data_IF_431439095964
#
_entry.id   IF_431439095964
#
_cell.length_a   1.000
_cell.length_b   1.000
_cell.length_c   1.000
_cell.angle_alpha   90.00
_cell.angle_beta   90.00
_cell.angle_gamma   90.00
#
_symmetry.space_group_name_H-M   'P 1'
#
loop_
_entity.id
_entity.type
_entity.pdbx_description
1 polymer ?
#
# COMPACT_ATOMS: atom_id res chain seq x y z
N UNK A 1 -1.45 8.98 -6.73
CA UNK A 1 -2.06 8.77 -8.22
C UNK A 1 -1.81 7.89 -9.21
N UNK A 2 -0.40 8.29 -10.00
CA UNK A 2 -0.07 7.18 -11.60
C UNK A 2 0.04 6.18 -11.36
N UNK A 3 -0.01 5.42 -9.68
CA UNK A 3 -0.02 4.22 -9.58
C UNK A 3 -1.35 3.41 -9.86
N UNK A 4 -2.39 4.20 -9.17
CA UNK A 4 -3.59 4.20 -9.38
C UNK A 4 -4.45 4.11 -10.76
N UNK A 5 -3.77 4.80 -11.34
CA UNK A 5 -4.62 4.59 -12.63
C UNK A 5 -4.22 3.83 -13.58
N UNK A 6 -3.13 3.04 -13.29
CA UNK A 6 -2.31 2.16 -14.47
C UNK A 6 -2.90 1.07 -14.25
N UNK A 7 -3.98 0.60 -13.47
CA UNK A 7 -4.78 -0.81 -13.38
C UNK A 7 -6.07 -0.37 -13.97
N UNK A 8 -6.39 1.03 -13.69
CA UNK A 8 -7.88 1.17 -14.45
C UNK A 8 -7.68 1.42 -16.15
N UNK A 9 -6.18 1.50 -16.63
CA UNK A 9 -6.57 1.95 -17.95
C UNK A 9 -5.88 0.36 -18.77
N UNK A 10 -5.16 -0.29 -18.40
CA UNK A 10 -4.86 -1.66 -18.39
C UNK A 10 -5.54 -3.14 -17.93
N UNK A 11 -6.43 -3.92 -18.26
CA UNK A 11 -7.38 -4.60 -17.76
C UNK A 11 -6.44 -5.58 -17.19
N UNK A 12 -5.71 -5.96 -16.62
CA UNK A 12 -4.87 -7.10 -15.79
C UNK A 12 -5.41 -8.11 -15.56
N UNK A 13 -7.10 -8.49 -15.84
CA UNK A 13 -7.98 -9.26 -15.69
C UNK A 13 -6.67 -10.85 -16.13
N UNK A 14 -6.00 -11.29 -16.65
CA UNK A 14 -5.50 -12.57 -16.87
C UNK A 14 -4.13 -12.37 -15.66
N UNK A 15 -3.58 -11.76 -15.23
CA UNK A 15 -2.33 -11.73 -15.00
C UNK A 15 -2.48 -10.70 -13.66
N UNK A 16 -3.35 -10.24 -12.78
CA UNK A 16 -3.55 -10.03 -11.97
C UNK A 16 -2.51 -10.76 -10.52
N UNK A 17 -2.71 -11.86 -10.55
CA UNK A 17 -1.06 -12.47 -9.73
C UNK A 17 -0.02 -12.04 -9.80
N UNK A 18 0.45 -12.07 -10.95
CA UNK A 18 1.53 -11.89 -11.39
C UNK A 18 1.94 -10.19 -10.90
N UNK A 19 1.27 -9.44 -11.19
CA UNK A 19 1.49 -8.00 -11.04
C UNK A 19 1.43 -7.84 -9.48
N UNK A 20 0.72 -8.25 -8.60
CA UNK A 20 0.37 -8.36 -7.58
C UNK A 20 2.29 -8.62 -6.81
N UNK A 21 2.61 -9.74 -7.23
CA UNK A 21 4.20 -10.38 -7.51
C UNK A 21 5.35 -9.38 -7.71
N UNK A 22 5.06 -9.15 -8.55
CA UNK A 22 5.56 -7.89 -9.22
C UNK A 22 6.13 -6.73 -8.58
N UNK A 23 4.55 -5.67 -7.67
CA UNK A 23 4.54 -5.00 -7.40
C UNK A 23 5.24 -5.35 -6.01
N UNK A 24 4.75 -6.33 -5.07
CA UNK A 24 5.64 -6.39 -3.82
C UNK A 24 6.88 -6.59 -4.24
N UNK A 25 7.80 -7.45 -5.04
CA UNK A 25 8.83 -7.59 -5.16
C UNK A 25 9.60 -6.09 -5.37
N UNK A 26 8.68 -5.63 -6.31
CA UNK A 26 9.73 -3.82 -6.43
C UNK A 26 9.59 -3.35 -5.45
N UNK A 27 8.57 -3.14 -4.60
CA UNK A 27 8.35 -2.58 -3.45
C UNK A 27 9.62 -2.85 -2.30
N UNK A 28 9.92 -4.14 -2.07
CA UNK A 28 10.93 -4.17 -1.31
C UNK A 28 12.37 -4.14 -1.45
N UNK A 29 12.29 -4.37 -3.32
CA UNK A 29 13.89 -3.70 -3.58
C UNK A 29 14.06 -2.08 -3.80
N UNK A 30 12.91 -1.54 -3.77
CA UNK A 30 12.81 -0.34 -3.77
C UNK A 30 13.12 0.12 -2.16
N UNK A 31 12.42 -0.25 -1.28
CA UNK A 31 12.93 -0.35 0.41
C UNK A 31 14.47 -0.76 0.71
N UNK A 32 14.88 -1.65 0.35
CA UNK A 32 16.31 -2.05 0.72
C UNK A 32 17.33 -1.26 -0.22
N UNK A 33 16.78 -0.49 -1.24
CA UNK A 33 17.90 0.15 -2.36
C UNK A 33 17.79 1.95 -1.52
N UNK A 34 16.94 1.76 -0.90
CA UNK A 34 16.96 2.82 0.18
C UNK A 34 18.32 3.42 0.93
N UNK A 35 18.29 2.36 1.62
CA UNK A 35 19.05 2.40 2.55
C UNK A 35 20.40 2.30 2.11
N UNK A 36 20.91 1.74 0.89
CA UNK A 36 21.97 1.71 0.53
C UNK A 36 22.54 2.59 -0.32
N UNK A 37 21.12 4.35 -0.77
CA UNK A 37 21.67 5.43 -0.90
C UNK A 37 22.17 6.60 -0.27
N UNK A 38 22.80 7.32 -0.30
CA UNK A 38 23.03 8.48 0.17
C UNK A 38 23.00 9.60 -0.37
N UNK A 39 22.62 9.37 -2.16
CA UNK A 39 22.23 10.36 -2.96
C UNK A 39 20.83 10.81 -2.55
N UNK A 40 20.29 12.05 -2.96
CA UNK A 40 18.92 12.54 -2.51
C UNK A 40 18.24 12.06 -4.04
N UNK A 41 18.77 12.55 -4.64
CA UNK A 41 18.05 12.42 -6.53
C UNK A 41 17.36 11.11 -6.75
N UNK A 42 18.80 9.49 -6.26
CA UNK A 42 17.89 8.51 -6.23
C UNK A 42 17.12 8.22 -5.12
N UNK A 43 17.12 8.45 -4.15
CA UNK A 43 16.14 8.58 -2.90
C UNK A 43 14.87 9.15 -3.61
N UNK A 44 14.62 10.17 -4.04
CA UNK A 44 13.44 10.80 -4.93
C UNK A 44 12.82 9.66 -5.93
N UNK A 45 14.04 9.28 -6.47
CA UNK A 45 13.46 8.52 -7.42
C UNK A 45 13.20 7.11 -6.88
N UNK A 46 13.05 6.76 -6.34
CA UNK A 46 12.93 5.40 -5.76
C UNK A 46 11.97 5.35 -4.84
N UNK A 47 11.53 6.49 -4.18
CA UNK A 47 10.23 6.83 -3.47
C UNK A 47 9.11 6.81 -4.20
N UNK A 48 9.46 7.49 -5.59
CA UNK A 48 8.49 7.75 -6.69
C UNK A 48 7.48 6.46 -6.80
N UNK A 49 8.68 5.59 -7.57
CA UNK A 49 8.80 3.87 -8.19
C UNK A 49 7.87 3.24 -6.53
N UNK A 50 8.44 3.24 -5.83
CA UNK A 50 7.96 2.50 -4.44
C UNK A 50 6.29 3.81 -4.09
N UNK A 51 6.04 4.47 -4.53
CA UNK A 51 4.66 5.10 -4.38
C UNK A 51 3.65 4.53 -5.60
N UNK A 52 4.37 4.12 -6.84
CA UNK A 52 3.98 3.47 -8.15
C UNK A 52 3.39 2.30 -7.59
N UNK A 53 4.26 1.24 -6.99
CA UNK A 53 4.36 0.12 -7.24
C UNK A 53 3.42 -0.92 -5.67
N UNK A 54 3.39 0.12 -4.95
CA UNK A 54 2.49 0.28 -3.73
C UNK A 54 1.14 0.50 -4.22
N UNK A 55 1.01 1.84 -4.47
CA UNK A 55 -0.74 1.41 -5.46
C UNK A 55 -0.92 0.34 -5.78
N UNK A 56 -0.25 0.24 -7.10
CA UNK A 56 -0.46 -1.10 -8.22
C UNK A 56 -1.06 -1.68 -7.07
N UNK A 57 -0.07 -2.30 -6.25
CA UNK A 57 -0.52 -3.43 -5.25
C UNK A 57 -1.75 -3.65 -4.68
N UNK A 58 -1.70 -2.44 -3.53
CA UNK A 58 -2.75 -2.33 -3.03
C UNK A 58 -4.41 -2.33 -3.92
N UNK A 59 -4.64 -1.38 -4.91
CA UNK A 59 -5.63 -1.84 -5.97
C UNK A 59 -5.98 -3.17 -6.22
N UNK A 60 -4.71 -4.01 -6.52
CA UNK A 60 -5.28 -5.11 -7.12
C UNK A 60 -5.32 -6.50 -5.93
N UNK A 61 -4.44 -6.33 -4.34
CA UNK A 61 -5.08 -7.28 -3.36
C UNK A 61 -6.31 -6.19 -2.95
N UNK A 62 -6.83 -5.48 -2.71
CA UNK A 62 -8.06 -4.61 -2.95
C UNK A 62 -9.37 -5.58 -3.76
N UNK A 63 -9.19 -5.65 -4.82
CA UNK A 63 -9.96 -6.27 -6.11
C UNK A 63 -10.20 -7.63 -5.94
N UNK A 64 -8.55 -8.84 -5.62
CA UNK A 64 -8.51 -9.89 -5.54
C UNK A 64 -9.60 -10.54 -3.79
N UNK A 65 -9.39 -9.76 -2.77
CA UNK A 65 -9.82 -9.09 -1.55
C UNK A 65 -11.41 -9.56 -1.63
N UNK A 66 -11.79 -8.34 -2.56
CA UNK A 66 -13.29 -8.29 -2.78
C UNK A 66 -14.11 -9.26 -3.54
N UNK A 67 -13.49 -9.77 -4.68
CA UNK A 67 -13.69 -10.93 -5.29
C UNK A 67 -14.09 -12.06 -4.40
N UNK A 68 -13.21 -12.00 -3.54
CA UNK A 68 -13.04 -13.15 -2.74
C UNK A 68 -14.34 -13.18 -1.93
N UNK A 69 -14.53 -12.44 -1.27
CA UNK A 69 -16.20 -11.89 -0.12
C UNK A 69 -17.12 -11.83 -0.85
N UNK A 70 -17.10 -11.53 -2.39
CA UNK A 70 -18.75 -11.76 -3.10
C UNK A 70 -18.73 -13.10 -3.30
N UNK A 71 -17.81 -14.27 -3.69
CA UNK A 71 -18.21 -15.57 -3.80
C UNK A 71 -18.06 -16.35 -2.28
N UNK A 72 -17.81 -15.80 -0.86
CA UNK A 72 -17.73 -16.37 0.23
C UNK A 72 -18.68 -16.34 0.81
N UNK A 73 -19.59 -14.89 0.77
CA UNK A 73 -20.53 -14.24 1.75
C UNK A 73 -19.93 -13.61 2.52
N UNK A 74 -18.95 -13.66 3.11
CA UNK A 74 -17.82 -13.18 4.78
C UNK A 74 -17.43 -11.80 4.12
N UNK A 75 -18.65 -11.10 4.88
CA UNK A 75 -18.30 -9.33 5.39
C UNK A 75 -17.55 -8.89 6.02
N UNK A 76 -17.37 -9.86 7.04
CA UNK A 76 -15.94 -10.10 8.12
C UNK A 76 -14.36 -9.38 7.55
N UNK A 77 -14.03 -10.09 6.64
CA UNK A 77 -13.38 -10.18 5.93
C UNK A 77 -12.72 -8.38 5.00
N UNK A 78 -13.71 -7.65 4.57
CA UNK A 78 -13.86 -6.65 4.82
C UNK A 78 -12.98 -5.56 5.96
N UNK A 79 -13.23 -5.73 6.97
CA UNK A 79 -12.98 -4.59 7.87
C UNK A 79 -11.55 -5.86 8.30
N UNK A 80 -10.97 -6.89 8.25
CA UNK A 80 -9.81 -7.64 8.12
C UNK A 80 -8.78 -6.79 7.30
N UNK A 81 -9.16 -6.41 5.78
CA UNK A 81 -8.39 -5.79 4.89
C UNK A 81 -8.20 -4.34 5.10
N UNK A 82 -9.65 -3.60 5.76
CA UNK A 82 -8.98 -2.16 6.09
C UNK A 82 -7.88 -2.06 7.58
N UNK A 83 -8.52 -3.24 7.96
CA UNK A 83 -7.24 -3.13 9.51
C UNK A 83 -6.10 -3.30 9.30
N UNK A 84 -5.43 -4.42 8.40
CA UNK A 84 -4.39 -4.95 7.99
C UNK A 84 -3.33 -3.49 7.66
N UNK A 85 -4.23 -2.75 6.73
CA UNK A 85 -3.27 -1.09 6.92
C UNK A 85 -3.07 -0.28 7.97
N UNK A 86 -3.78 -0.42 9.00
CA UNK A 86 -3.62 0.23 10.60
C UNK A 86 -2.43 -0.84 11.37
N UNK A 87 -2.66 -2.24 11.22
CA UNK A 87 -1.71 -2.95 11.72
C UNK A 87 -0.41 -2.85 10.97
N UNK A 88 -0.28 -2.55 9.46
CA UNK A 88 1.40 -2.43 9.04
C UNK A 88 1.91 -1.24 9.32
N UNK A 89 0.80 -0.40 9.52
CA UNK A 89 1.46 1.04 10.11
C UNK A 89 1.71 0.82 11.55
N UNK A 90 1.30 0.27 12.24
CA UNK A 90 1.64 -0.06 13.57
C UNK A 90 3.23 -1.05 13.85
N UNK A 91 2.89 -2.10 13.16
CA UNK A 91 4.04 -2.68 12.78
C UNK A 91 5.31 -1.69 12.42
N UNK A 92 5.46 -1.12 11.64
CA UNK A 92 6.55 -0.24 10.95
C UNK A 92 6.95 0.37 12.23
N UNK A 93 5.81 1.30 13.09
CA UNK A 93 6.56 1.99 13.96
C UNK A 93 7.23 1.69 14.91
N UNK A 94 6.96 0.52 15.14
CA UNK A 94 7.17 -0.43 16.81
C UNK A 94 9.05 -0.79 15.84
N UNK A 95 8.93 -1.45 14.64
CA UNK A 95 10.19 -1.74 14.13
C UNK A 95 11.03 -0.51 14.15
N UNK A 96 10.86 0.42 13.96
CA UNK A 96 11.64 1.90 13.70
C UNK A 96 12.32 1.93 15.33
N UNK A 97 11.38 2.42 16.19
CA UNK A 97 11.31 2.48 17.40
C UNK A 97 12.55 1.71 18.16
N UNK A 98 12.43 -0.02 18.18
CA UNK A 98 13.06 -0.94 18.65
C UNK A 98 14.43 -0.98 18.07
N UNK A 99 14.63 -0.34 16.59
CA UNK A 99 16.05 0.20 15.92
C UNK A 99 16.72 1.56 16.36
N UNK A 100 15.52 2.28 16.96
CA UNK A 100 16.45 3.86 17.16
C UNK A 100 16.75 3.14 18.68
N UNK A 101 15.99 2.16 19.87
CA UNK A 101 16.49 1.72 21.23
C UNK A 101 17.89 1.19 20.69
N UNK A 102 18.86 0.31 19.94
CA UNK A 102 20.03 -0.14 19.92
C UNK A 102 20.79 1.03 18.94
N UNK A 103 20.51 2.54 18.77
CA UNK A 103 21.51 3.65 18.24
C UNK A 103 21.48 2.65 16.71
N UNK A 104 20.27 2.36 15.78
CA UNK A 104 21.07 2.06 14.56
C UNK A 104 20.70 3.21 13.86
N UNK A 105 21.84 3.33 12.98
CA UNK A 105 22.06 4.48 11.69
C UNK A 105 20.33 4.13 10.49
N UNK A 106 20.37 5.38 10.17
CA UNK A 106 19.15 5.07 9.86
C UNK A 106 18.97 4.09 8.31
N UNK A 107 20.20 4.21 7.33
CA UNK A 107 20.29 3.15 6.82
C UNK A 107 20.15 1.39 6.57
N UNK A 108 20.63 0.95 8.14
CA UNK A 108 20.02 0.02 8.04
C UNK A 108 18.59 -0.20 8.96
N UNK A 109 17.88 0.74 9.33
CA UNK A 109 16.22 0.85 9.71
C UNK A 109 15.62 0.64 8.33
N UNK A 110 16.28 1.54 6.99
CA UNK A 110 15.62 0.42 5.57
C UNK A 110 15.73 -0.68 5.23
N UNK A 111 17.16 -1.13 5.87
CA UNK A 111 16.79 -3.05 5.53
C UNK A 111 16.36 -3.71 6.60
N UNK A 112 15.91 -3.50 7.42
CA UNK A 112 14.78 -4.08 8.64
C UNK A 112 13.82 -4.49 8.46
N UNK A 113 13.06 -3.04 8.06
CA UNK A 113 11.73 -2.71 7.40
C UNK A 113 11.80 -3.31 6.00
N UNK A 114 12.81 -3.78 5.10
CA UNK A 114 12.89 -4.53 3.78
C UNK A 114 12.61 -6.03 4.25
N UNK A 115 13.18 -6.61 5.18
CA UNK A 115 13.16 -7.81 5.50
C UNK A 115 12.14 -8.19 6.51
N UNK A 116 11.57 -7.13 7.47
CA UNK A 116 10.50 -7.62 8.04
C UNK A 116 8.78 -7.51 6.49
N UNK A 117 9.19 -6.96 5.56
CA UNK A 117 8.06 -7.50 4.65
C UNK A 117 8.64 -8.16 3.56
N UNK A 118 9.58 -8.70 3.26
CA UNK A 118 10.00 -9.99 3.06
C UNK A 118 9.54 -11.14 3.44
N UNK A 119 9.28 -11.31 4.58
CA UNK A 119 9.29 -12.37 5.41
C UNK A 119 7.44 -12.50 5.85
N UNK A 120 6.86 -11.16 5.79
CA UNK A 120 5.56 -11.31 5.73
C UNK A 120 5.23 -11.40 4.20
N UNK A 121 5.95 -11.57 3.21
CA UNK A 121 5.51 -11.90 1.95
C UNK A 121 5.30 -13.59 1.40
N UNK A 122 6.11 -14.13 2.58
CA UNK A 122 6.21 -15.70 2.50
C UNK A 122 4.80 -16.59 2.14
N UNK A 123 3.64 -16.30 3.40
CA UNK A 123 2.57 -16.51 3.73
C UNK A 123 1.76 -16.11 2.20
N UNK A 124 1.97 -15.07 1.72
CA UNK A 124 1.19 -14.71 0.33
C UNK A 124 1.37 -14.95 -1.03
N UNK A 125 2.69 -15.92 -0.86
CA UNK A 125 3.40 -16.22 -1.57
C UNK A 125 2.91 -18.28 -1.58
N UNK A 126 3.19 -18.21 -0.47
CA UNK A 126 2.28 -19.62 -0.13
C UNK A 126 0.81 -19.94 -0.41
N UNK A 127 0.34 -18.92 -0.23
CA UNK A 127 -0.99 -19.09 -0.30
C UNK A 127 -1.54 -19.57 -1.74
N UNK A 128 -2.42 -20.86 -1.82
CA UNK A 128 -3.64 -20.47 -3.29
C UNK A 128 -4.57 -19.45 -3.47
N UNK A 129 -4.02 -18.51 -3.55
CA UNK A 129 -5.11 -17.86 -3.90
C UNK A 129 -5.65 -17.82 -5.28
N UNK A 130 -6.89 -18.48 -4.75
CA UNK A 130 -8.21 -18.84 -5.94
C UNK A 130 -8.75 -18.02 -6.37
N UNK A 131 -8.11 -17.12 -7.28
CA UNK A 131 -8.52 -16.05 -8.32
C UNK A 131 -10.01 -16.84 -8.45
N UNK A 132 -11.39 -16.35 -7.99
CA UNK A 132 -12.53 -16.91 -8.04
C UNK A 132 -12.99 -16.14 -9.60
N UNK A 133 -12.86 -17.53 -10.35
CA UNK A 133 -13.36 -17.54 -11.56
C UNK A 133 -14.42 -15.92 -11.59
N UNK A 134 -14.04 -14.94 -12.57
CA UNK A 134 -14.86 -13.78 -12.46
C UNK A 134 -16.24 -14.04 -12.20
N UNK A 135 -16.97 -13.53 -10.95
CA UNK A 135 -18.35 -13.10 -10.84
C UNK A 135 -18.04 -12.57 -12.05
N UNK A 136 -18.57 -12.81 -13.42
CA UNK A 136 -19.64 -11.60 -14.40
C UNK A 136 -20.15 -10.52 -13.31
N UNK A 137 -19.89 -9.63 -12.88
CA UNK A 137 -20.66 -8.79 -12.28
C UNK A 137 -21.20 -8.30 -13.80
N UNK A 138 -22.61 -8.97 -13.64
CA UNK A 138 -23.97 -8.38 -14.95
C UNK A 138 -24.03 -7.26 -14.88
N UNK A 139 -23.24 -6.75 -16.37
CA UNK A 139 -23.02 -5.59 -16.45
C UNK A 139 -24.29 -5.20 -17.35
N UNK A 140 -25.15 -5.16 -15.95
CA UNK A 140 -26.31 -4.28 -16.74
C UNK A 140 -25.37 -2.90 -16.72
N UNK A 141 -25.71 -2.58 -17.64
CA UNK A 141 -25.71 -1.12 -18.61
C UNK A 141 -25.05 -0.03 -17.85
N UNK A 142 -23.42 0.16 -17.77
CA UNK A 142 -23.23 1.51 -16.91
C UNK A 142 -24.53 2.24 -17.55
N UNK A 143 -24.89 2.69 -17.04
CA UNK A 143 -25.35 4.56 -16.83
C UNK A 143 -24.19 5.04 -16.68
N UNK A 144 -24.29 5.84 -18.29
CA UNK A 144 -22.83 6.58 -18.52
C UNK A 144 -22.86 7.85 -17.85
N UNK A 145 -23.79 8.59 -16.41
CA UNK A 145 -23.79 9.65 -16.30
C UNK A 145 -22.94 9.22 -14.49
N UNK A 146 -21.73 9.78 -14.60
CA UNK A 146 -21.47 9.87 -13.13
C UNK A 146 -22.45 10.33 -12.13
N UNK A 147 -22.96 9.30 -10.97
CA UNK A 147 -23.34 10.12 -10.64
C UNK A 147 -22.78 11.55 -9.85
N UNK A 148 -23.36 12.78 -9.34
CA UNK A 148 -23.02 13.89 -8.82
C UNK A 148 -22.27 13.30 -7.33
N UNK A 149 -22.95 12.65 -6.56
CA UNK A 149 -22.34 11.67 -5.33
C UNK A 149 -21.12 11.07 -5.39
N UNK A 150 -21.03 10.88 -6.42
CA UNK A 150 -19.87 9.76 -6.68
C UNK A 150 -18.79 10.61 -6.78
N UNK A 151 -18.51 11.76 -7.70
CA UNK A 151 -17.77 12.48 -7.84
C UNK A 151 -17.51 13.18 -6.51
N UNK A 152 -18.65 13.89 -5.42
CA UNK A 152 -18.87 14.14 -4.46
C UNK A 152 -17.97 13.45 -3.68
N UNK A 153 -17.96 12.29 -3.50
CA UNK A 153 -17.05 11.08 -2.35
C UNK A 153 -15.53 10.86 -2.75
N UNK A 154 -15.41 10.95 -3.98
CA UNK A 154 -14.13 10.57 -4.61
C UNK A 154 -13.35 11.95 -4.41
N UNK A 155 -13.85 13.03 -4.47
CA UNK A 155 -12.98 14.23 -3.96
C UNK A 155 -12.98 14.33 -2.57
N UNK A 156 -13.70 14.11 -1.99
CA UNK A 156 -13.72 14.04 -0.38
C UNK A 156 -12.61 13.21 -0.44
N UNK A 157 -12.28 11.79 -0.36
CA UNK A 157 -11.63 10.45 -0.16
C UNK A 157 -9.96 11.61 -0.60
N UNK A 158 -9.81 11.95 -1.93
CA UNK A 158 -8.72 12.71 -2.44
C UNK A 158 -8.41 13.57 -1.71
N UNK A 159 -9.19 14.71 -0.65
CA UNK A 159 -8.46 15.24 0.10
C UNK A 159 -8.10 14.83 1.41
N UNK A 160 -9.03 14.04 1.82
CA UNK A 160 -8.53 13.10 3.44
C UNK A 160 -7.12 12.07 3.04
N UNK A 161 -7.16 11.84 1.92
CA UNK A 161 -5.20 11.23 1.69
C UNK A 161 -4.61 12.49 1.69
N UNK A 162 -4.92 13.12 1.07
CA UNK A 162 -4.22 14.28 0.80
C UNK A 162 -3.79 14.74 2.57
N UNK A 163 -4.42 15.15 3.56
CA UNK A 163 -4.36 15.61 4.34
C UNK A 163 -4.06 14.45 5.50
N UNK A 164 -4.07 13.54 5.51
CA UNK A 164 -3.34 12.43 6.36
C UNK A 164 -2.06 12.67 5.51
N UNK A 165 -1.59 12.60 4.71
CA UNK A 165 -0.20 12.68 4.35
C UNK A 165 0.57 13.54 4.62
N UNK A 166 0.22 14.56 4.89
CA UNK A 166 0.49 16.34 5.37
C UNK A 166 0.64 16.09 6.34
N UNK A 167 -0.12 15.62 7.22
CA UNK A 167 -0.35 15.85 8.99
C UNK A 167 1.08 14.78 9.72
N UNK A 168 1.16 13.13 8.63
CA UNK A 168 1.88 12.30 9.33
C UNK A 168 3.42 12.61 8.78
N UNK A 169 3.38 13.73 8.07
CA UNK A 169 4.79 14.01 7.61
C UNK A 169 5.16 15.17 8.33
N UNK A 170 4.28 16.25 9.21
CA UNK A 170 4.75 17.47 9.70
C UNK A 170 4.55 17.23 11.18
N UNK A 171 3.34 16.03 11.24
CA UNK A 171 4.07 15.95 12.94
C UNK A 171 5.10 15.14 13.34
N UNK A 172 5.58 14.41 12.57
CA UNK A 172 7.13 13.80 12.74
C UNK A 172 7.92 14.85 13.21
N UNK A 173 8.20 15.81 12.03
CA UNK A 173 8.81 16.85 12.29
C UNK A 173 8.99 17.64 13.25
N UNK A 174 7.72 18.31 13.85
CA UNK A 174 6.85 18.98 14.81
C UNK A 174 7.59 18.10 16.30
N UNK A 175 7.22 17.18 16.28
CA UNK A 175 7.70 15.77 17.57
C UNK A 175 9.25 16.06 17.32
N UNK A 176 9.93 16.11 16.35
CA UNK A 176 11.60 16.31 17.08
C UNK A 176 12.17 17.45 17.18
N UNK A 177 11.66 18.63 16.69
CA UNK A 177 11.32 19.98 16.21
C UNK A 177 11.20 20.46 17.73
N UNK A 178 10.56 20.27 18.60
CA UNK A 178 9.84 20.40 19.70
C UNK A 178 10.41 20.34 21.04
N UNK A 179 11.21 20.48 22.02
CA UNK A 179 12.02 20.32 23.35
C UNK A 179 11.17 19.42 24.22
N UNK A 180 10.02 20.20 23.85
CA UNK A 180 9.14 20.22 25.19
C UNK A 180 8.44 18.55 25.41
N UNK A 181 8.64 17.60 25.13
CA UNK A 181 8.28 16.38 24.47
C UNK A 181 9.24 15.40 25.40
N UNK A 182 10.46 15.73 25.92
CA UNK A 182 11.56 14.92 26.59
C UNK A 182 11.14 15.16 27.92
#
# INVERSE_FOLDING_TARGET
LIGSIIPLIYSFANKQRLTLYLSVIVSIVTLGLMGSTSDFYLFVLLRFLQGISGAIGLVIATNLIFSQITVTGRIDLRLAHISGFGVGMFLSAIAVWICSMFDLQWHYQWFVIALICLVLTIPIISSPLEVGSEASIDQTSPSNKLSLGFVGISVGYFFFGFGYIIFGTFIAALAVNTPALE
#
